data_IF_869647199160
#
_entry.id   IF_869647199160
#
_cell.length_a   1.000
_cell.length_b   1.000
_cell.length_c   1.000
_cell.angle_alpha   90.00
_cell.angle_beta   90.00
_cell.angle_gamma   90.00
#
_symmetry.space_group_name_H-M   'P 1'
#
loop_
_entity.id
_entity.type
_entity.pdbx_description
1 polymer ?
#
# COMPACT_ATOMS: atom_id res chain seq x y z
N UNK A 1 9.89 -2.09 -22.24
CA UNK A 1 9.72 -2.07 -21.11
C UNK A 1 9.43 -3.87 -21.52
N UNK A 2 9.93 -4.72 -20.32
CA UNK A 2 10.49 -6.21 -20.43
C UNK A 2 9.50 -6.54 -19.34
N UNK A 3 8.80 -7.92 -19.43
CA UNK A 3 8.33 -8.50 -18.52
C UNK A 3 9.41 -9.37 -17.67
N UNK A 4 9.37 -8.43 -16.45
CA UNK A 4 9.95 -9.45 -15.33
C UNK A 4 9.73 -11.40 -15.30
N UNK A 5 10.00 -11.87 -16.00
CA UNK A 5 9.47 -13.86 -15.72
C UNK A 5 9.97 -14.26 -15.18
N UNK A 6 11.08 -14.22 -14.16
CA UNK A 6 11.89 -14.68 -13.00
C UNK A 6 11.29 -14.39 -12.04
N UNK A 7 10.98 -13.13 -11.65
CA UNK A 7 10.16 -12.37 -10.56
C UNK A 7 9.10 -13.44 -10.42
N UNK A 8 8.18 -13.51 -11.38
CA UNK A 8 7.10 -14.55 -11.45
C UNK A 8 7.02 -16.19 -10.92
N UNK A 9 8.66 -16.60 -11.32
CA UNK A 9 8.66 -17.84 -11.19
C UNK A 9 9.26 -18.06 -9.68
N UNK A 10 9.39 -16.81 -8.98
CA UNK A 10 10.20 -17.17 -7.69
C UNK A 10 8.90 -16.61 -6.63
N UNK A 11 8.02 -15.42 -7.08
CA UNK A 11 6.66 -15.94 -6.49
C UNK A 11 5.31 -16.44 -7.07
N UNK A 12 5.23 -17.29 -7.38
CA UNK A 12 4.32 -18.45 -8.19
C UNK A 12 2.99 -17.82 -7.22
N UNK A 13 2.76 -17.16 -6.22
CA UNK A 13 1.62 -17.28 -5.50
C UNK A 13 0.65 -15.63 -5.74
N UNK A 14 1.89 -15.00 -6.29
CA UNK A 14 1.63 -13.82 -6.73
C UNK A 14 1.03 -14.08 -8.81
N UNK A 15 1.21 -14.89 -9.20
CA UNK A 15 0.69 -15.16 -10.51
C UNK A 15 -1.00 -14.71 -10.70
N UNK A 16 -1.29 -13.97 -11.58
CA UNK A 16 -2.20 -13.48 -12.14
C UNK A 16 -3.34 -12.42 -11.09
N UNK A 17 -2.45 -11.94 -10.23
CA UNK A 17 -2.72 -10.71 -9.38
C UNK A 17 -2.28 -9.42 -8.98
N UNK A 18 -0.40 -9.74 -9.71
CA UNK A 18 0.58 -8.98 -9.83
C UNK A 18 1.55 -9.18 -11.40
N UNK A 19 1.99 -8.06 -11.51
CA UNK A 19 2.81 -8.22 -12.57
C UNK A 19 4.23 -7.84 -12.57
N UNK A 20 5.26 -7.50 -13.00
CA UNK A 20 6.63 -6.89 -12.60
C UNK A 20 7.21 -6.65 -14.16
N UNK A 21 7.35 -5.42 -14.54
CA UNK A 21 8.34 -4.87 -15.80
C UNK A 21 9.53 -4.25 -15.32
N UNK A 22 10.38 -4.62 -15.95
CA UNK A 22 11.71 -3.64 -15.78
C UNK A 22 11.48 -2.74 -17.28
N UNK A 23 11.96 -0.98 -16.79
CA UNK A 23 11.89 -0.22 -18.19
C UNK A 23 13.31 0.88 -17.13
N UNK A 24 14.28 0.78 -18.22
CA UNK A 24 15.80 1.92 -18.15
C UNK A 24 15.95 2.14 -16.24
N UNK A 25 16.01 0.78 -15.64
CA UNK A 25 16.55 0.33 -14.61
C UNK A 25 15.63 0.73 -13.48
N UNK A 26 14.51 0.93 -14.00
CA UNK A 26 13.18 1.03 -12.99
C UNK A 26 12.19 -0.16 -13.21
N UNK A 27 12.16 -0.59 -11.94
CA UNK A 27 11.46 -1.90 -11.44
C UNK A 27 9.48 -1.40 -11.69
N UNK A 28 8.74 -1.34 -11.83
CA UNK A 28 7.06 -1.62 -12.10
C UNK A 28 6.37 -2.17 -11.70
N UNK A 29 5.86 -2.47 -10.33
CA UNK A 29 4.56 -3.54 -10.06
C UNK A 29 3.23 -2.83 -10.37
N UNK A 30 3.09 -3.66 -11.13
CA UNK A 30 1.29 -3.96 -11.67
C UNK A 30 0.53 -4.65 -10.99
N UNK A 31 -0.25 -4.11 -9.77
CA UNK A 31 -1.15 -5.05 -9.45
C UNK A 31 -2.53 -4.85 -9.45
N UNK A 32 -3.11 -6.27 -9.44
CA UNK A 32 -4.46 -6.33 -9.49
C UNK A 32 -5.04 -6.06 -8.25
N UNK A 33 -6.65 -5.71 -7.92
CA UNK A 33 -7.49 -5.22 -6.48
C UNK A 33 -7.31 -7.09 -6.06
N UNK A 34 -6.88 -7.57 -4.96
CA UNK A 34 -7.25 -8.56 -4.76
C UNK A 34 -8.23 -8.90 -3.36
N UNK A 35 -8.85 -7.58 -2.95
CA UNK A 35 -9.80 -7.61 -1.91
C UNK A 35 -10.75 -6.11 -2.01
N UNK A 36 -11.64 -6.39 -0.77
CA UNK A 36 -12.19 -5.15 -1.20
C UNK A 36 -11.99 -4.17 -0.30
N UNK A 37 -10.80 -3.94 0.29
CA UNK A 37 -9.77 -2.82 0.70
C UNK A 37 -8.90 -2.30 -0.69
N UNK A 38 -8.59 -3.29 -0.92
CA UNK A 38 -7.94 -2.84 -2.70
C UNK A 38 -8.65 -2.11 -3.54
N UNK A 39 -10.25 -2.29 -3.23
CA UNK A 39 -11.02 -1.73 -4.45
C UNK A 39 -11.45 -0.55 -3.93
N UNK A 40 -11.32 -0.42 -2.55
CA UNK A 40 -11.48 0.81 -1.99
C UNK A 40 -10.51 2.05 -2.44
N UNK A 41 -9.30 1.39 -1.95
CA UNK A 41 -7.86 2.17 -2.28
C UNK A 41 -8.09 3.15 -3.79
N UNK A 42 -8.48 2.59 -4.63
CA UNK A 42 -9.21 3.16 -5.98
C UNK A 42 -10.15 4.11 -5.78
N UNK A 43 -11.21 3.83 -4.84
CA UNK A 43 -12.32 5.17 -5.09
C UNK A 43 -11.67 6.15 -3.98
N UNK A 44 -10.58 6.23 -3.43
CA UNK A 44 -10.10 6.91 -2.27
C UNK A 44 -9.05 7.70 -2.70
N UNK A 45 -8.49 7.49 -4.07
CA UNK A 45 -6.98 7.63 -4.60
C UNK A 45 -6.87 9.45 -4.74
N UNK A 46 -6.17 10.31 -3.88
CA UNK A 46 -6.02 11.67 -4.34
C UNK A 46 -5.49 12.13 -5.38
N UNK A 47 -5.88 12.92 -6.03
CA UNK A 47 -5.02 13.61 -7.31
C UNK A 47 -4.12 14.52 -6.85
N UNK A 48 -3.01 14.72 -7.45
CA UNK A 48 -1.69 15.30 -6.27
C UNK A 48 -1.09 15.18 -7.37
N UNK A 49 -0.61 16.97 -7.53
CA UNK A 49 0.36 17.61 -8.63
C UNK A 49 1.97 17.65 -8.12
N UNK A 50 2.01 16.76 -8.98
CA UNK A 50 4.02 16.28 -8.81
C UNK A 50 4.58 16.68 -10.46
N UNK A 51 5.75 18.05 -9.96
CA UNK A 51 6.43 17.87 -11.45
C UNK A 51 5.39 18.77 -12.24
N UNK A 52 4.41 19.54 -12.41
CA UNK A 52 3.78 20.04 -13.11
C UNK A 52 2.66 18.94 -13.87
N UNK A 53 2.22 17.87 -13.78
CA UNK A 53 1.64 17.32 -13.95
C UNK A 53 0.55 16.38 -12.48
N UNK A 54 -0.46 15.73 -12.75
CA UNK A 54 -1.15 15.24 -11.90
C UNK A 54 -1.72 13.87 -11.78
N UNK A 55 -0.99 13.24 -10.78
CA UNK A 55 -1.07 12.06 -10.33
C UNK A 55 -2.04 11.54 -9.55
N UNK A 56 -2.89 9.83 -9.51
CA UNK A 56 -3.52 9.56 -8.64
C UNK A 56 -2.74 8.97 -7.82
N UNK A 57 -2.41 9.29 -6.65
CA UNK A 57 -1.66 8.66 -5.50
C UNK A 57 -2.60 7.96 -4.34
N UNK A 58 -2.46 6.51 -3.37
CA UNK A 58 -2.97 6.10 -2.61
C UNK A 58 -2.92 7.20 -1.61
N UNK A 59 -4.00 7.39 -0.51
CA UNK A 59 -4.04 8.23 0.37
C UNK A 59 -3.43 7.39 1.81
N UNK A 60 -2.49 8.28 2.65
CA UNK A 60 -1.91 7.80 3.69
C UNK A 60 -2.84 6.49 4.59
N UNK A 61 -3.67 6.40 4.75
CA UNK A 61 -4.85 5.72 5.46
C UNK A 61 -4.62 4.52 5.18
N UNK A 62 -4.58 4.31 3.83
CA UNK A 62 -4.90 3.39 2.77
C UNK A 62 -3.65 2.46 2.63
N UNK A 63 -2.38 3.18 2.17
CA UNK A 63 -0.85 3.34 2.38
C UNK A 63 -0.53 2.26 3.85
N UNK A 64 -0.86 3.08 5.08
CA UNK A 64 -0.57 2.08 6.48
C UNK A 64 -1.04 0.71 6.32
N UNK A 65 -2.52 0.72 5.79
CA UNK A 65 -3.37 -0.53 6.49
C UNK A 65 -3.13 -1.14 5.01
N UNK A 66 -2.63 -0.84 3.50
CA UNK A 66 -1.97 -2.05 2.57
C UNK A 66 -0.59 -2.54 3.23
N UNK A 67 0.28 -1.58 3.93
CA UNK A 67 1.83 -2.23 4.35
C UNK A 67 1.23 -3.00 5.68
N UNK A 68 0.80 -2.94 6.59
CA UNK A 68 0.05 -3.50 7.67
C UNK A 68 -0.55 -5.06 7.42
N UNK A 69 -1.17 -5.12 6.23
CA UNK A 69 -1.64 -6.12 5.62
C UNK A 69 -0.52 -7.33 5.06
N UNK A 70 0.40 -6.79 4.81
CA UNK A 70 1.60 -7.30 4.39
C UNK A 70 2.47 -8.03 5.22
N UNK A 71 2.66 -7.07 6.77
CA UNK A 71 3.34 -7.50 7.21
C UNK A 71 4.90 -7.86 7.70
N UNK A 72 5.54 -7.62 6.99
CA UNK A 72 7.16 -7.64 6.83
C UNK A 72 7.31 -6.55 7.78
N UNK A 73 8.88 -6.68 8.63
CA UNK A 73 9.14 -6.14 9.68
C UNK A 73 9.18 -4.55 8.44
N UNK A 74 9.91 -4.36 7.29
CA UNK A 74 10.65 -3.34 6.51
C UNK A 74 8.71 -3.00 6.39
N UNK A 75 7.68 -3.01 6.19
CA UNK A 75 6.56 -2.51 6.07
C UNK A 75 5.51 -2.12 7.22
N UNK A 76 6.37 -2.35 8.95
CA UNK A 76 5.92 -1.89 9.92
C UNK A 76 6.94 -0.48 9.84
N UNK A 77 8.38 -0.84 9.47
CA UNK A 77 8.77 1.09 9.30
C UNK A 77 8.48 1.90 8.64
N UNK A 78 7.87 1.39 7.33
CA UNK A 78 7.24 2.11 6.35
C UNK A 78 6.28 3.09 7.04
N UNK A 79 5.03 2.06 7.70
CA UNK A 79 3.51 2.86 8.17
C UNK A 79 4.13 3.60 8.95
N UNK A 80 5.22 3.70 10.46
CA UNK A 80 5.34 4.15 11.32
C UNK A 80 5.56 5.42 11.21
N UNK A 81 6.66 5.60 9.29
CA UNK A 81 6.93 6.63 9.21
C UNK A 81 5.89 7.41 8.64
N UNK A 82 5.17 6.96 7.93
CA UNK A 82 3.81 7.86 7.84
C UNK A 82 2.89 8.26 8.80
N UNK A 83 2.78 7.31 9.90
CA UNK A 83 2.16 7.69 11.19
C UNK A 83 2.69 9.15 11.80
N UNK A 84 4.23 8.74 11.87
CA UNK A 84 5.11 10.03 12.54
C UNK A 84 4.83 11.39 11.46
N UNK A 85 4.83 11.35 10.11
CA UNK A 85 5.22 12.29 9.37
C UNK A 85 3.57 13.11 9.10
N UNK A 86 2.18 12.72 8.89
CA UNK A 86 1.30 12.78 8.87
C UNK A 86 0.48 13.63 10.48
N UNK A 87 0.94 12.25 11.13
CA UNK A 87 0.18 12.95 12.73
C UNK A 87 -1.27 12.87 12.52
N UNK A 88 -1.69 14.04 13.76
CA UNK A 88 -3.16 14.28 13.72
C UNK A 88 -3.86 14.46 12.71
N UNK A 89 -3.43 14.72 11.67
CA UNK A 89 -4.30 14.60 10.12
C UNK A 89 -4.83 13.13 9.66
N UNK A 90 -4.58 11.93 10.08
CA UNK A 90 -4.86 10.86 9.84
C UNK A 90 -5.95 10.49 10.41
N UNK A 91 -7.00 10.06 9.12
CA UNK A 91 -8.61 9.58 10.10
C UNK A 91 -8.43 8.49 10.44
N UNK A 92 -8.27 8.75 12.33
CA UNK A 92 -7.97 7.23 12.80
C UNK A 92 -9.40 6.61 12.78
N UNK A 93 -10.27 7.00 12.94
CA UNK A 93 -12.09 6.41 12.76
C UNK A 93 -11.62 5.30 11.28
N UNK A 94 -11.20 5.94 10.39
CA UNK A 94 -11.13 5.18 8.95
C UNK A 94 -10.07 3.95 9.43
N UNK A 95 -9.54 4.44 10.20
CA UNK A 95 -7.87 3.18 10.03
C UNK A 95 -8.59 1.91 11.03
N UNK A 96 -9.24 2.29 11.92
CA UNK A 96 -9.71 1.43 13.09
C UNK A 96 -10.52 0.54 12.13
N UNK A 97 -11.65 1.18 11.49
CA UNK A 97 -12.55 0.38 11.52
C UNK A 97 -12.03 -0.55 10.18
N UNK A 98 -11.41 0.02 8.90
CA UNK A 98 -10.79 -1.17 8.70
C UNK A 98 -9.53 -2.37 8.74
N UNK A 99 -9.05 -1.95 9.96
CA UNK A 99 -7.78 -2.62 10.76
C UNK A 99 -8.79 -3.60 11.00
N UNK A 100 -10.01 -3.23 11.97
CA UNK A 100 -10.96 -4.39 12.89
C UNK A 100 -11.58 -6.15 11.13
N UNK A 101 -11.75 -4.79 10.30
CA UNK A 101 -12.57 -5.30 9.27
C UNK A 101 -11.31 -6.58 8.35
N UNK A 102 -10.40 -5.97 8.52
CA UNK A 102 -8.85 -6.79 8.05
C UNK A 102 -8.43 -7.94 9.04
N UNK A 103 -8.50 -7.78 9.88
CA UNK A 103 -7.58 -8.50 11.42
C UNK A 103 -6.82 -8.17 11.67
N UNK A 104 -6.50 -6.54 11.37
CA UNK A 104 -5.21 -6.47 11.84
C UNK A 104 -4.92 -5.32 12.80
N UNK A 105 -6.03 -5.42 13.85
CA UNK A 105 -6.02 -4.36 14.39
C UNK A 105 -4.83 -3.88 15.61
N UNK A 106 -4.37 -5.47 16.06
CA UNK A 106 -3.03 -4.94 16.95
C UNK A 106 -1.47 -4.48 16.45
N UNK A 107 -1.53 -4.38 14.69
CA UNK A 107 -0.31 -4.50 14.03
C UNK A 107 -0.91 -2.84 13.76
N UNK A 108 -1.97 -2.22 13.51
CA UNK A 108 -2.44 -0.94 13.68
C UNK A 108 -1.98 0.00 14.98
N UNK A 109 -2.15 -0.99 16.60
CA UNK A 109 -2.23 -0.68 17.58
C UNK A 109 -0.80 -0.04 17.51
N UNK A 110 0.15 -0.94 17.31
CA UNK A 110 1.35 -0.92 17.33
C UNK A 110 1.83 -0.01 16.67
N UNK A 111 1.44 0.50 15.72
CA UNK A 111 2.39 1.61 14.80
C UNK A 111 1.66 2.99 15.06
N UNK A 112 0.59 2.70 15.98
CA UNK A 112 0.01 4.24 16.47
C UNK A 112 -0.11 4.49 17.67
N UNK A 113 1.18 4.02 18.46
CA UNK A 113 1.59 4.03 20.06
C UNK A 113 2.93 4.85 19.85
N UNK A 114 3.64 4.80 18.93
CA UNK A 114 4.92 5.70 18.65
C UNK A 114 4.18 7.08 18.60
#
# INVERSE_FOLDING_TARGET
>A
MELDETWLEWNPMLGGTQVRFRYRGLTVDILRPRDIHDRQVFRRKKKKRLEGRFYWIISAEDFILQKLKVGRPRDFEDASSVVERIGTRLDRKYLERWARRLGIIGELDYVMAL
#
